data_IF_443886951310
#
_entry.id   IF_443886951310
#
_cell.length_a   1.000
_cell.length_b   1.000
_cell.length_c   1.000
_cell.angle_alpha   90.00
_cell.angle_beta   90.00
_cell.angle_gamma   90.00
#
_symmetry.space_group_name_H-M   'P 1'
#
loop_
_entity.id
_entity.type
_entity.pdbx_description
1 polymer ?
#
# COMPACT_ATOMS: atom_id res chain seq x y z
N UNK A 1 16.49 16.16 -46.56
CA UNK A 1 15.45 15.73 -46.39
C UNK A 1 15.18 14.20 -45.84
N UNK A 2 15.33 13.71 -44.25
CA UNK A 2 15.62 12.38 -44.44
C UNK A 2 13.97 12.10 -44.11
N UNK A 3 13.48 11.10 -44.95
CA UNK A 3 12.06 10.78 -44.37
C UNK A 3 12.53 9.44 -42.93
N UNK A 4 11.85 9.50 -42.07
CA UNK A 4 12.20 8.52 -40.85
C UNK A 4 10.45 7.72 -40.95
N UNK A 5 10.37 6.59 -42.08
CA UNK A 5 9.62 5.75 -42.01
C UNK A 5 9.90 4.72 -40.18
N UNK A 6 8.94 5.32 -39.74
CA UNK A 6 8.63 4.73 -38.34
C UNK A 6 7.32 3.65 -38.72
N UNK A 7 8.29 2.56 -38.54
CA UNK A 7 6.78 0.92 -38.98
C UNK A 7 6.41 1.01 -37.20
N UNK A 8 5.09 1.35 -36.83
CA UNK A 8 4.49 0.34 -36.30
C UNK A 8 4.06 -1.03 -36.35
N UNK A 9 4.99 -2.16 -35.81
CA UNK A 9 5.50 -3.49 -35.86
C UNK A 9 4.73 -3.97 -34.62
N UNK A 10 3.10 -4.13 -35.04
CA UNK A 10 2.50 -5.03 -33.94
C UNK A 10 2.53 -4.80 -32.55
N UNK A 11 1.28 -4.34 -32.36
CA UNK A 11 1.31 -4.60 -30.45
C UNK A 11 0.68 -5.81 -30.25
N UNK A 12 1.58 -7.05 -29.94
CA UNK A 12 0.89 -7.90 -29.01
C UNK A 12 0.17 -7.14 -27.29
N UNK A 13 -0.73 -7.12 -27.41
CA UNK A 13 -1.44 -7.47 -26.07
C UNK A 13 -1.45 -8.52 -25.67
N UNK A 14 -0.28 -8.55 -24.97
CA UNK A 14 -0.92 -9.47 -23.80
C UNK A 14 -0.59 -8.68 -22.70
N UNK A 15 -1.19 -8.90 -21.73
CA UNK A 15 -1.60 -8.53 -20.19
C UNK A 15 -0.45 -8.28 -19.74
N UNK A 16 -0.49 -7.37 -18.91
CA UNK A 16 0.46 -6.97 -17.58
C UNK A 16 1.90 -5.58 -17.86
N UNK A 17 2.60 -5.29 -19.30
CA UNK A 17 3.59 -4.10 -19.05
C UNK A 17 3.70 -3.70 -20.24
N UNK A 18 3.42 -2.41 -20.09
CA UNK A 18 3.86 -1.54 -21.22
C UNK A 18 4.82 -0.32 -20.64
N UNK A 19 6.17 -0.58 -20.61
CA UNK A 19 7.15 0.39 -19.90
C UNK A 19 7.58 1.42 -21.51
N UNK A 20 7.26 2.56 -21.48
CA UNK A 20 7.49 3.80 -22.00
C UNK A 20 8.18 5.08 -21.83
N UNK A 21 9.50 4.67 -22.21
CA UNK A 21 10.15 6.33 -21.86
C UNK A 21 10.14 6.82 -20.33
N UNK A 22 11.04 6.40 -19.23
CA UNK A 22 11.68 7.15 -18.45
C UNK A 22 10.89 7.81 -17.02
N UNK A 23 9.70 7.49 -17.26
CA UNK A 23 8.67 7.45 -16.42
C UNK A 23 7.90 6.79 -16.10
N UNK A 24 8.24 5.64 -15.20
CA UNK A 24 7.53 4.19 -14.60
C UNK A 24 6.99 4.75 -13.59
N UNK A 25 5.88 5.73 -14.05
CA UNK A 25 4.23 5.80 -13.41
C UNK A 25 3.47 4.53 -12.94
N UNK A 26 4.24 3.81 -12.04
CA UNK A 26 3.69 2.50 -11.82
C UNK A 26 2.41 3.20 -10.92
N UNK A 27 1.16 3.97 -11.65
CA UNK A 27 0.05 3.50 -10.78
C UNK A 27 -0.94 2.41 -11.26
N UNK A 28 -0.15 1.23 -11.46
CA UNK A 28 -1.15 -0.15 -11.25
C UNK A 28 -1.15 0.03 -9.59
N UNK A 29 -2.76 0.64 -9.67
CA UNK A 29 -3.35 0.33 -7.96
C UNK A 29 -3.34 -1.32 -8.63
N UNK A 30 -2.62 -2.69 -8.61
CA UNK A 30 -3.16 -3.58 -8.96
C UNK A 30 -2.84 -4.83 -8.18
N UNK A 31 -1.24 -3.92 -7.06
CA UNK A 31 -1.44 -5.11 -5.71
C UNK A 31 -2.30 -5.88 -5.31
N UNK A 32 -2.38 -6.81 -4.53
CA UNK A 32 -2.77 -7.56 -3.50
C UNK A 32 -3.72 -6.73 -2.70
N UNK A 33 -4.31 -7.07 -1.55
CA UNK A 33 -4.54 -6.54 -0.98
C UNK A 33 -3.63 -6.84 0.53
N UNK A 34 -2.93 -7.47 0.51
CA UNK A 34 -1.43 -7.60 1.16
C UNK A 34 -0.54 -6.63 0.75
N UNK A 35 -0.47 -6.27 -0.16
CA UNK A 35 0.48 -5.25 -0.90
C UNK A 35 0.28 -4.16 -0.94
N UNK A 36 -1.35 -3.85 -0.93
CA UNK A 36 -1.47 -2.59 -0.74
C UNK A 36 -1.37 -2.59 0.54
N UNK A 37 -1.51 -2.98 1.78
CA UNK A 37 -1.23 -2.95 3.14
C UNK A 37 -0.25 -2.82 3.58
N UNK A 38 0.77 -3.51 2.60
CA UNK A 38 2.28 -3.11 3.18
C UNK A 38 3.06 -1.75 2.68
N UNK A 39 2.26 -1.77 1.21
CA UNK A 39 2.73 0.14 0.91
C UNK A 39 2.10 1.01 1.87
N UNK A 40 1.07 0.77 2.21
CA UNK A 40 0.20 1.78 3.63
C UNK A 40 1.31 2.17 4.31
N UNK A 41 1.62 0.53 4.97
CA UNK A 41 2.68 0.42 6.55
C UNK A 41 3.67 0.88 6.12
N UNK A 42 4.40 1.04 5.24
CA UNK A 42 5.99 1.69 4.99
C UNK A 42 5.79 3.16 5.00
N UNK A 43 4.49 3.73 4.11
CA UNK A 43 4.13 5.25 4.40
C UNK A 43 3.96 5.95 5.89
N UNK A 44 3.35 4.60 6.52
CA UNK A 44 3.57 4.80 8.17
C UNK A 44 4.64 5.10 8.94
N UNK A 45 5.71 4.10 8.55
CA UNK A 45 7.00 4.17 8.84
C UNK A 45 7.65 5.55 8.20
N UNK A 46 7.76 5.80 6.71
CA UNK A 46 8.33 7.11 6.93
C UNK A 46 7.45 8.57 7.25
N UNK A 47 6.54 8.49 7.65
CA UNK A 47 5.62 10.04 8.04
C UNK A 47 5.43 9.67 9.70
N UNK A 48 5.63 8.78 10.46
CA UNK A 48 4.96 8.76 11.50
C UNK A 48 5.95 9.10 12.77
N UNK A 49 5.96 10.51 13.41
CA UNK A 49 6.89 11.02 14.22
C UNK A 49 7.72 10.11 15.42
N UNK A 50 6.76 9.04 15.76
CA UNK A 50 7.51 8.39 16.82
C UNK A 50 7.86 6.86 15.91
N UNK A 51 9.20 6.82 15.63
CA UNK A 51 10.16 5.92 14.30
C UNK A 51 9.63 4.62 14.87
N UNK A 52 10.89 4.19 16.25
CA UNK A 52 10.11 3.38 17.30
C UNK A 52 8.81 2.69 17.75
N UNK A 53 8.05 3.59 17.68
CA UNK A 53 6.80 3.43 18.16
C UNK A 53 5.80 2.72 16.87
N UNK A 54 6.09 3.29 15.62
CA UNK A 54 5.41 2.76 14.39
C UNK A 54 6.01 1.50 14.21
N UNK A 55 7.55 1.34 14.33
CA UNK A 55 7.81 -0.16 13.67
C UNK A 55 7.52 -0.95 14.34
N UNK A 56 7.57 -1.21 15.72
CA UNK A 56 7.02 -1.87 16.30
C UNK A 56 5.35 -2.02 16.88
N UNK A 57 4.21 -0.95 16.58
CA UNK A 57 3.12 -1.18 15.82
C UNK A 57 2.70 -1.73 14.80
N UNK A 58 3.69 -1.74 13.35
CA UNK A 58 3.59 -2.04 12.22
C UNK A 58 3.90 -3.26 12.06
N UNK A 59 4.88 -3.99 13.29
CA UNK A 59 5.52 -5.63 13.10
C UNK A 59 4.40 -6.43 13.81
N UNK A 60 3.82 -5.56 14.36
CA UNK A 60 2.22 -6.19 15.25
C UNK A 60 0.92 -6.67 14.09
N UNK A 61 0.98 -5.62 13.11
CA UNK A 61 -0.06 -5.55 12.57
C UNK A 61 -0.18 -6.70 11.23
N UNK A 62 1.40 -6.78 10.75
CA UNK A 62 1.56 -7.52 10.17
C UNK A 62 1.49 -9.49 10.46
N UNK A 63 1.85 -9.00 11.81
CA UNK A 63 1.58 -10.45 12.66
C UNK A 63 0.41 -10.91 12.55
N UNK A 64 -0.49 -9.96 13.28
CA UNK A 64 -2.57 -10.04 13.17
C UNK A 64 -3.10 -10.34 11.72
N UNK A 65 -2.84 -9.96 10.80
CA UNK A 65 -2.82 -10.25 9.14
C UNK A 65 -2.48 -11.40 8.69
N UNK A 66 -1.12 -11.77 9.11
CA UNK A 66 -0.46 -13.41 9.12
C UNK A 66 -1.34 -14.37 9.62
N UNK A 67 -2.25 -14.19 10.81
CA UNK A 67 -2.94 -14.69 11.12
C UNK A 67 -4.39 -14.80 11.13
N UNK A 68 -4.93 -13.76 10.40
CA UNK A 68 -5.72 -13.91 9.61
C UNK A 68 -7.21 -13.99 10.49
N UNK A 69 -7.43 -14.16 11.49
CA UNK A 69 -8.56 -13.85 12.56
C UNK A 69 -9.44 -13.32 12.67
N UNK A 70 -10.67 -13.26 12.67
CA UNK A 70 -11.32 -11.97 13.23
C UNK A 70 -11.28 -11.24 14.76
N UNK A 71 -10.31 -12.20 15.58
CA UNK A 71 -9.91 -11.12 16.48
C UNK A 71 -8.63 -10.62 16.24
N UNK A 72 -8.14 -10.99 15.19
CA UNK A 72 -7.08 -10.40 14.81
C UNK A 72 -7.05 -9.39 13.69
N UNK A 73 -8.11 -9.21 13.44
CA UNK A 73 -9.19 -7.84 12.82
C UNK A 73 -9.50 -6.65 13.56
N UNK A 74 -9.76 -7.48 14.66
CA UNK A 74 -10.45 -6.14 15.81
C UNK A 74 -8.76 -5.29 16.35
N UNK A 75 -8.06 -6.30 16.62
CA UNK A 75 -6.39 -6.28 16.57
C UNK A 75 -6.01 -4.94 15.87
N UNK A 76 -5.81 -5.42 14.33
CA UNK A 76 -5.55 -4.59 13.22
C UNK A 76 -6.13 -2.99 13.46
N UNK A 77 -7.10 -3.07 13.54
CA UNK A 77 -8.42 -1.93 13.37
C UNK A 77 -7.89 -0.97 14.64
N UNK A 78 -7.85 -1.39 15.99
CA UNK A 78 -7.32 -0.86 16.99
C UNK A 78 -5.90 -0.11 17.44
N UNK A 79 -4.71 -1.01 16.90
CA UNK A 79 -3.29 -0.63 16.38
C UNK A 79 -3.78 0.46 15.62
N UNK A 80 -4.27 0.10 14.24
CA UNK A 80 -4.01 1.84 13.23
C UNK A 80 -4.74 2.45 13.90
N UNK A 81 -5.82 2.53 14.62
CA UNK A 81 -6.38 4.31 15.28
C UNK A 81 -5.37 4.73 16.53
N UNK A 82 -4.56 3.77 17.13
CA UNK A 82 -3.47 4.35 18.07
C UNK A 82 -2.51 4.91 16.98
N UNK A 83 -2.13 4.07 15.89
CA UNK A 83 -0.51 5.18 15.12
C UNK A 83 -1.66 6.40 14.70
N UNK A 84 -2.77 6.46 14.32
CA UNK A 84 -2.95 8.01 13.71
C UNK A 84 -3.46 8.95 14.36
N UNK A 85 -3.44 8.28 16.15
CA UNK A 85 -3.52 9.33 17.44
C UNK A 85 -2.28 9.81 17.62
N UNK A 86 -0.90 8.97 17.68
CA UNK A 86 -0.23 8.86 18.14
C UNK A 86 0.54 9.98 16.84
N UNK A 87 0.31 9.59 15.88
CA UNK A 87 0.99 10.76 15.18
C UNK A 87 0.63 12.02 15.06
N UNK A 88 -0.70 12.53 15.60
CA UNK A 88 -1.37 13.89 15.58
C UNK A 88 -1.37 14.14 14.42
N UNK A 89 -0.98 15.45 14.02
CA UNK A 89 -0.99 16.31 12.76
C UNK A 89 -0.32 15.48 11.15
N UNK A 90 0.11 14.46 11.41
CA UNK A 90 0.60 13.67 10.01
C UNK A 90 -0.62 13.32 9.39
N UNK A 91 -1.06 13.86 8.61
CA UNK A 91 -2.28 13.42 7.94
C UNK A 91 -2.05 12.55 6.97
N UNK A 92 -0.60 11.92 5.75
CA UNK A 92 -0.09 11.04 5.44
C UNK A 92 -0.31 9.55 6.49
N UNK A 93 0.18 9.44 7.96
CA UNK A 93 -0.28 8.71 8.56
C UNK A 93 -1.30 7.82 9.00
N UNK A 94 -2.42 9.30 9.28
CA UNK A 94 -3.80 8.90 9.28
C UNK A 94 -5.07 8.43 8.19
N UNK A 95 -4.37 8.77 6.86
CA UNK A 95 -4.44 8.53 5.41
C UNK A 95 -4.27 7.60 5.66
N UNK A 96 -2.96 6.89 5.32
CA UNK A 96 -2.66 5.40 5.48
C UNK A 96 -3.34 4.71 6.29
N UNK A 97 -3.52 5.04 7.35
CA UNK A 97 -4.31 4.21 8.50
C UNK A 97 -5.59 3.78 8.10
N UNK A 98 -6.13 4.82 7.58
CA UNK A 98 -7.14 4.70 6.91
C UNK A 98 -7.92 3.87 5.70
N UNK A 99 -7.20 4.11 4.91
CA UNK A 99 -6.83 2.95 3.48
C UNK A 99 -6.34 1.80 4.07
N UNK A 100 -5.52 1.43 4.60
CA UNK A 100 -5.43 -0.18 5.37
C UNK A 100 -6.61 -0.44 6.17
N UNK A 101 -7.62 0.56 6.83
CA UNK A 101 -8.59 0.11 7.53
C UNK A 101 -10.09 -0.37 6.49
N UNK A 102 -10.02 0.58 5.12
CA UNK A 102 -11.08 0.09 4.42
C UNK A 102 -10.56 -1.14 3.72
N UNK A 103 -9.74 -1.43 3.58
CA UNK A 103 -8.77 -2.70 2.90
C UNK A 103 -9.45 -4.14 3.46
N UNK A 104 -8.76 -3.73 5.11
CA UNK A 104 -8.79 -5.00 5.90
C UNK A 104 -10.48 -4.64 6.33
N UNK A 105 -11.74 -3.59 5.74
CA UNK A 105 -12.87 -4.11 6.20
C UNK A 105 -13.88 -4.81 4.79
N UNK A 106 -13.20 -4.63 4.35
CA UNK A 106 -13.84 -5.02 2.65
C UNK A 106 -13.32 -6.54 2.40
N UNK A 107 -11.89 -6.95 2.56
CA UNK A 107 -11.33 -8.18 1.84
C UNK A 107 -10.21 -8.78 2.96
N UNK A 108 -11.13 -8.70 4.07
CA UNK A 108 -10.18 -9.85 5.25
C UNK A 108 -11.23 -11.19 5.55
N UNK A 109 -10.46 -11.81 5.78
CA UNK A 109 -8.76 -12.08 5.45
C UNK A 109 -8.40 -12.14 3.86
N UNK A 110 -7.70 -12.11 3.46
CA UNK A 110 -6.44 -12.31 1.99
C UNK A 110 -5.58 -12.59 1.92
#
# INVERSE_FOLDING_TARGET
>A
MAESNFHFGTMNFHGGQQNFGDHNTNTQHAGTPAEQVREQLTAILAGHPDGPYARSSVAAIEGDIAEGSPQARARVRDRLRQLADTAGDARTVAEAAAAIGAIVAAQWPF
#
